data_IF_096048546788
#
_entry.id   IF_096048546788
#
_cell.length_a   1.000
_cell.length_b   1.000
_cell.length_c   1.000
_cell.angle_alpha   90.00
_cell.angle_beta   90.00
_cell.angle_gamma   90.00
#
_symmetry.space_group_name_H-M   'P 1'
#
loop_
_entity.id
_entity.type
_entity.pdbx_description
1 polymer ?
#
# COMPACT_ATOMS: atom_id res chain seq x y z
N UNK A 1 3.53 -11.43 7.20
CA UNK A 1 2.65 -12.39 6.86
C UNK A 1 1.80 -11.18 6.05
N UNK A 2 1.22 -10.64 6.43
CA UNK A 2 0.33 -10.35 5.67
C UNK A 2 0.65 -9.02 4.63
N UNK A 3 2.02 -8.83 5.03
CA UNK A 3 2.53 -7.97 3.95
C UNK A 3 3.28 -8.61 2.76
N UNK A 4 3.44 -10.07 3.49
CA UNK A 4 3.89 -10.60 1.83
C UNK A 4 2.74 -11.66 1.04
N UNK A 5 1.71 -11.79 1.70
CA UNK A 5 0.16 -12.60 0.68
C UNK A 5 0.18 -11.17 -0.23
N UNK A 6 -0.40 -10.12 0.59
CA UNK A 6 -0.73 -8.65 -0.07
C UNK A 6 0.77 -8.32 -1.14
N UNK A 7 1.72 -8.50 -1.25
CA UNK A 7 2.66 -7.77 -1.96
C UNK A 7 2.96 -9.14 -3.40
N UNK A 8 2.56 -10.45 -3.07
CA UNK A 8 2.62 -11.23 -4.05
C UNK A 8 1.14 -11.34 -4.98
N UNK A 9 0.05 -11.04 -4.23
CA UNK A 9 -1.04 -10.49 -5.21
C UNK A 9 -1.05 -9.28 -5.89
N UNK A 10 -0.59 -8.06 -5.76
CA UNK A 10 -0.45 -6.95 -5.90
C UNK A 10 0.55 -7.31 -7.09
N UNK A 11 1.88 -7.48 -6.69
CA UNK A 11 2.93 -7.87 -7.89
C UNK A 11 3.08 -9.11 -8.88
N UNK A 12 2.74 -10.32 -8.38
CA UNK A 12 2.41 -11.73 -8.77
C UNK A 12 1.23 -12.40 -9.71
N UNK A 13 -0.13 -10.98 -8.58
CA UNK A 13 -1.16 -11.76 -9.79
C UNK A 13 -1.30 -10.44 -10.34
N UNK A 14 -1.72 -9.14 -10.11
CA UNK A 14 -2.06 -8.29 -10.32
C UNK A 14 -1.50 -7.17 -11.59
N UNK A 15 0.07 -6.90 -10.98
CA UNK A 15 1.01 -6.38 -12.26
C UNK A 15 1.44 -7.51 -13.13
N UNK A 16 1.32 -8.71 -13.04
CA UNK A 16 2.29 -9.52 -13.27
C UNK A 16 1.32 -10.04 -15.02
N UNK A 17 0.09 -10.16 -14.76
CA UNK A 17 -1.06 -10.66 -15.44
C UNK A 17 -1.17 -9.29 -16.65
N UNK A 18 -1.08 -8.29 -16.84
CA UNK A 18 -1.16 -7.85 -17.94
C UNK A 18 0.48 -7.43 -19.22
N UNK A 19 0.74 -8.05 -18.33
CA UNK A 19 2.08 -8.27 -19.02
C UNK A 19 1.72 -9.38 -20.46
N UNK A 20 0.87 -10.29 -20.10
CA UNK A 20 0.73 -11.57 -20.75
C UNK A 20 -0.58 -11.98 -21.17
N UNK A 21 -0.77 -12.64 -22.39
CA UNK A 21 -2.08 -12.85 -22.82
C UNK A 21 -3.05 -14.33 -22.49
N UNK A 22 -2.56 -14.44 -20.95
CA UNK A 22 -2.53 -16.13 -20.48
C UNK A 22 -4.37 -15.99 -19.83
N UNK A 23 -4.67 -14.80 -19.43
CA UNK A 23 -5.93 -14.72 -18.34
C UNK A 23 -6.37 -13.32 -18.74
N UNK A 24 -6.87 -12.91 -20.31
CA UNK A 24 -7.45 -11.97 -20.67
C UNK A 24 -8.78 -11.24 -19.48
N UNK A 25 -9.17 -12.17 -18.96
CA UNK A 25 -10.65 -11.65 -17.98
C UNK A 25 -9.58 -11.44 -16.79
N UNK A 26 -8.48 -11.29 -16.50
CA UNK A 26 -7.47 -11.25 -14.72
C UNK A 26 -7.89 -10.42 -13.79
N UNK A 27 -8.27 -9.00 -14.53
CA UNK A 27 -9.41 -7.45 -14.04
C UNK A 27 -10.58 -7.86 -14.05
N UNK A 28 -11.17 -8.81 -13.12
CA UNK A 28 -12.73 -9.03 -12.85
C UNK A 28 -12.88 -8.15 -11.56
N UNK A 29 -14.29 -7.69 -11.30
CA UNK A 29 -14.73 -7.12 -10.10
C UNK A 29 -14.15 -8.00 -9.06
N UNK A 30 -14.51 -9.45 -8.88
CA UNK A 30 -13.65 -10.22 -7.78
C UNK A 30 -12.67 -9.76 -7.35
N UNK A 31 -11.44 -9.70 -8.56
CA UNK A 31 -9.83 -9.80 -8.26
C UNK A 31 -9.74 -8.09 -8.39
N UNK A 32 -10.56 -7.26 -8.97
CA UNK A 32 -10.68 -5.96 -8.03
C UNK A 32 -10.89 -5.79 -6.57
N UNK A 33 -12.03 -6.23 -5.93
CA UNK A 33 -12.05 -6.50 -4.62
C UNK A 33 -10.66 -6.88 -3.92
N UNK A 34 -9.92 -8.08 -4.01
CA UNK A 34 -8.66 -8.55 -3.84
C UNK A 34 -7.45 -7.55 -4.14
N UNK A 35 -7.92 -6.77 -4.93
CA UNK A 35 -6.12 -5.37 -5.02
C UNK A 35 -6.68 -4.41 -4.00
N UNK A 36 -8.10 -4.40 -3.97
CA UNK A 36 -8.29 -2.92 -3.15
C UNK A 36 -7.87 -3.10 -1.68
N UNK A 37 -9.01 -4.27 -1.22
CA UNK A 37 -8.19 -5.23 -0.21
C UNK A 37 -7.03 -5.01 0.34
N UNK A 38 -5.97 -5.81 -0.53
CA UNK A 38 -4.80 -6.01 -0.70
C UNK A 38 -3.74 -4.44 -0.22
N UNK A 39 -4.23 -3.50 -1.22
CA UNK A 39 -3.61 -2.21 -0.94
C UNK A 39 -4.22 -1.72 0.59
N UNK A 40 -5.18 -1.75 0.64
CA UNK A 40 -5.96 -1.18 2.14
C UNK A 40 -5.56 -1.90 3.01
N UNK A 41 -4.95 -3.51 3.23
CA UNK A 41 -4.02 -4.09 3.89
C UNK A 41 -3.02 -3.42 5.02
N UNK A 42 -1.93 -3.08 3.74
CA UNK A 42 -0.72 -2.53 3.55
C UNK A 42 -0.98 -1.13 4.41
N UNK A 43 -1.84 -0.22 3.55
CA UNK A 43 -2.32 1.00 4.59
C UNK A 43 -2.88 0.99 5.86
N UNK A 44 -3.53 0.32 6.35
CA UNK A 44 -3.69 -0.42 7.36
C UNK A 44 -2.99 -0.82 8.17
N UNK A 45 -2.01 -1.76 8.18
CA UNK A 45 -0.55 -2.12 8.64
C UNK A 45 0.13 -1.09 8.63
N UNK A 46 0.55 0.22 8.12
CA UNK A 46 1.49 1.19 7.78
C UNK A 46 0.58 1.82 9.38
N UNK A 47 -0.60 2.37 9.16
CA UNK A 47 -1.41 3.34 10.26
C UNK A 47 -1.19 2.45 11.81
N UNK A 48 -1.46 1.34 11.75
CA UNK A 48 -1.58 -0.04 12.92
C UNK A 48 0.07 0.38 13.88
N UNK A 49 0.91 -0.18 12.86
CA UNK A 49 2.47 0.26 13.49
C UNK A 49 2.76 1.80 13.60
N UNK A 50 2.40 2.67 13.39
CA UNK A 50 2.65 4.30 13.46
C UNK A 50 1.75 4.23 14.75
N UNK A 51 0.84 3.53 15.42
CA UNK A 51 -0.61 3.96 16.47
C UNK A 51 0.46 3.25 18.06
N UNK A 52 1.73 2.77 17.69
CA UNK A 52 2.45 1.91 18.61
C UNK A 52 3.01 2.99 19.27
N UNK A 53 3.75 4.21 18.11
CA UNK A 53 4.78 4.81 18.68
C UNK A 53 4.23 5.93 19.69
N UNK A 54 5.33 6.03 20.51
CA UNK A 54 5.05 7.61 21.64
C UNK A 54 5.27 8.61 20.70
N UNK A 55 4.30 9.40 20.23
CA UNK A 55 4.27 10.91 19.26
C UNK A 55 4.14 11.61 20.16
N UNK A 56 5.65 12.61 20.10
CA UNK A 56 5.30 14.00 20.88
C UNK A 56 5.22 15.04 19.88
N UNK A 57 4.31 15.96 20.10
CA UNK A 57 3.96 17.09 19.05
C UNK A 57 4.67 18.40 19.24
N UNK A 58 5.84 18.63 19.92
CA UNK A 58 6.73 19.33 20.01
C UNK A 58 8.12 19.03 18.87
N UNK A 59 8.34 20.39 18.14
CA UNK A 59 9.88 20.40 17.11
C UNK A 59 10.36 19.41 17.03
N UNK A 60 10.70 18.95 18.06
CA UNK A 60 12.08 18.05 18.36
C UNK A 60 11.70 16.53 17.80
N UNK A 61 10.36 16.24 18.30
CA UNK A 61 10.13 14.76 18.34
C UNK A 61 9.33 14.28 17.12
N UNK A 62 8.98 15.69 16.63
CA UNK A 62 8.40 15.80 14.98
C UNK A 62 9.38 15.69 13.93
N UNK A 63 10.16 16.60 14.31
CA UNK A 63 11.75 16.08 13.01
C UNK A 63 12.16 14.68 13.72
N UNK A 64 12.32 13.67 14.77
CA UNK A 64 12.73 12.75 14.65
C UNK A 64 11.76 11.84 14.30
N UNK A 65 10.43 12.39 14.61
CA UNK A 65 9.64 11.41 13.27
C UNK A 65 9.30 11.53 11.99
N UNK A 66 9.45 12.49 11.55
CA UNK A 66 9.18 13.28 9.94
C UNK A 66 11.02 12.32 9.35
N UNK A 67 12.04 12.12 9.86
CA UNK A 67 13.55 12.40 9.82
C UNK A 67 13.41 10.69 9.58
N UNK A 68 13.10 9.95 10.37
CA UNK A 68 13.02 8.78 10.28
C UNK A 68 12.44 7.92 9.05
N UNK A 69 11.06 8.17 8.86
CA UNK A 69 10.31 8.12 7.70
C UNK A 69 10.95 7.96 6.46
N UNK A 70 10.95 9.56 6.64
CA UNK A 70 11.75 10.23 4.90
C UNK A 70 13.38 9.01 4.67
N UNK A 71 14.06 9.05 5.50
CA UNK A 71 15.12 8.24 5.48
C UNK A 71 15.23 6.55 5.14
N UNK A 72 14.01 6.11 5.61
CA UNK A 72 13.24 4.84 5.19
C UNK A 72 13.29 4.80 3.88
N UNK A 73 12.29 5.50 3.69
CA UNK A 73 11.13 5.18 2.49
C UNK A 73 12.24 5.65 1.21
N UNK A 74 11.79 7.36 1.44
CA UNK A 74 12.65 8.26 0.38
C UNK A 74 13.59 8.27 -0.68
N UNK A 75 14.88 7.63 0.30
CA UNK A 75 16.11 7.65 -0.76
C UNK A 75 15.97 6.08 -1.80
N UNK A 76 15.29 4.91 -1.23
CA UNK A 76 15.12 3.51 -2.33
C UNK A 76 13.69 4.22 -3.43
N UNK A 77 12.54 5.22 -2.53
CA UNK A 77 11.56 5.38 -3.57
C UNK A 77 12.74 6.82 -4.51
N UNK A 78 13.11 7.51 -4.68
CA UNK A 78 14.07 8.33 -5.62
C UNK A 78 14.29 7.69 -6.56
N UNK A 79 15.26 6.24 -5.91
CA UNK A 79 16.07 5.78 -7.14
C UNK A 79 14.82 4.80 -8.05
N UNK A 80 14.14 4.55 -7.12
CA UNK A 80 12.93 4.37 -8.26
C UNK A 80 12.15 5.18 -8.94
N UNK A 81 12.03 5.89 -8.87
CA UNK A 81 11.41 6.95 -9.60
C UNK A 81 12.53 7.41 -10.89
N UNK A 82 13.84 7.81 -10.59
CA UNK A 82 15.09 8.09 -11.43
C UNK A 82 15.07 6.58 -12.29
N UNK A 83 15.19 5.38 -12.29
CA UNK A 83 15.17 4.37 -12.75
C UNK A 83 13.57 4.21 -13.70
N UNK A 84 12.72 4.66 -13.19
CA UNK A 84 11.50 4.51 -14.22
C UNK A 84 11.25 5.63 -15.32
N UNK A 85 11.63 6.91 -14.71
CA UNK A 85 12.02 7.69 -15.79
C UNK A 85 13.24 6.89 -17.01
N UNK A 86 13.96 6.67 -16.52
CA UNK A 86 15.20 6.00 -17.64
C UNK A 86 15.00 5.15 -18.59
N UNK A 87 13.90 4.16 -17.60
CA UNK A 87 13.31 3.14 -18.58
C UNK A 87 12.29 3.58 -19.29
N UNK A 88 11.53 4.42 -19.57
CA UNK A 88 10.40 5.21 -20.78
C UNK A 88 9.42 5.08 -19.55
N UNK A 89 9.41 4.69 -18.40
CA UNK A 89 7.69 3.87 -17.84
C UNK A 89 7.67 5.29 -17.07
N UNK A 90 7.72 6.62 -17.22
CA UNK A 90 7.18 7.38 -16.62
C UNK A 90 7.23 8.79 -17.45
N UNK A 91 7.11 9.83 -17.39
CA UNK A 91 7.42 11.18 -18.28
C UNK A 91 8.20 11.96 -17.26
N UNK A 92 8.58 12.95 -17.49
CA UNK A 92 9.20 13.69 -16.59
C UNK A 92 8.68 14.37 -15.46
N UNK A 93 7.40 15.08 -16.07
CA UNK A 93 6.88 15.68 -15.56
C UNK A 93 6.23 14.73 -14.22
N UNK A 94 6.03 13.21 -14.49
CA UNK A 94 5.43 11.96 -13.25
C UNK A 94 6.57 11.60 -12.09
N UNK A 95 8.03 11.88 -12.96
CA UNK A 95 9.06 12.01 -12.28
C UNK A 95 9.49 13.39 -11.26
N UNK A 96 9.21 14.54 -11.81
CA UNK A 96 9.35 15.62 -10.72
C UNK A 96 8.05 15.75 -9.79
N UNK A 97 6.86 15.18 -10.39
CA UNK A 97 5.79 15.60 -9.32
C UNK A 97 6.01 13.95 -8.50
N UNK A 98 6.55 13.07 -8.47
CA UNK A 98 6.98 12.07 -7.75
C UNK A 98 7.86 12.56 -6.80
N UNK A 99 9.24 13.05 -7.05
CA UNK A 99 10.38 13.56 -6.34
C UNK A 99 9.72 14.92 -5.22
N UNK A 100 8.56 15.38 -5.77
CA UNK A 100 8.11 16.51 -4.59
C UNK A 100 7.11 16.10 -3.76
N UNK A 101 6.53 14.49 -3.76
CA UNK A 101 5.56 13.64 -3.19
C UNK A 101 3.87 14.60 -3.87
N UNK A 102 4.03 15.40 -4.35
CA UNK A 102 3.03 16.10 -4.80
C UNK A 102 1.89 15.58 -5.83
N UNK A 103 2.55 14.73 -6.48
CA UNK A 103 1.75 13.03 -7.53
C UNK A 103 0.41 13.41 -6.93
N UNK A 104 -0.16 13.53 -5.84
CA UNK A 104 -1.59 12.74 -5.46
C UNK A 104 -2.53 14.01 -5.44
N UNK A 105 -1.74 15.11 -5.47
CA UNK A 105 -2.82 16.65 -5.75
C UNK A 105 -2.61 17.16 -6.79
N UNK A 106 -2.02 16.46 -7.75
CA UNK A 106 -1.62 16.80 -9.23
C UNK A 106 -1.07 15.98 -10.30
N UNK A 107 -2.44 15.02 -10.48
CA UNK A 107 -1.89 14.04 -11.33
C UNK A 107 -1.88 14.06 -12.73
N UNK A 108 -1.28 13.02 -13.47
CA UNK A 108 -1.44 11.62 -13.47
C UNK A 108 -0.46 11.50 -12.23
N UNK A 109 -0.53 10.65 -11.27
CA UNK A 109 0.44 9.92 -10.88
C UNK A 109 1.11 8.88 -11.25
N UNK A 110 2.19 8.73 -10.92
CA UNK A 110 3.26 7.21 -11.48
C UNK A 110 2.69 5.90 -10.81
N UNK A 111 2.25 5.00 -12.24
CA UNK A 111 1.94 3.54 -12.30
C UNK A 111 2.53 2.95 -11.16
N UNK A 112 2.43 2.25 -10.34
CA UNK A 112 2.74 1.72 -9.08
C UNK A 112 3.35 2.63 -8.15
N UNK A 113 3.85 3.24 -8.53
CA UNK A 113 4.82 4.48 -7.68
C UNK A 113 4.24 5.81 -6.35
N UNK A 114 3.15 5.72 -7.10
CA UNK A 114 1.87 6.68 -6.69
C UNK A 114 1.29 6.35 -5.13
N UNK A 115 1.50 5.19 -4.54
CA UNK A 115 1.34 4.44 -2.88
C UNK A 115 2.30 5.33 -2.28
N UNK A 116 3.27 5.15 -2.62
CA UNK A 116 4.42 5.86 -1.76
C UNK A 116 4.49 7.58 -1.47
N UNK A 117 3.95 8.21 -2.79
CA UNK A 117 3.36 9.46 -2.23
C UNK A 117 2.01 9.39 -1.86
N UNK A 118 0.96 8.54 -1.61
CA UNK A 118 0.46 8.71 -0.61
C UNK A 118 0.47 8.28 0.43
N UNK A 119 1.09 7.27 0.65
CA UNK A 119 1.76 6.84 2.28
C UNK A 119 2.36 7.93 2.94
N UNK A 120 3.28 9.07 2.38
CA UNK A 120 4.16 9.73 2.75
C UNK A 120 3.32 10.85 3.08
N UNK A 121 2.24 10.81 2.54
CA UNK A 121 1.10 11.97 2.52
C UNK A 121 0.52 11.69 3.79
N UNK A 122 0.23 10.33 4.19
CA UNK A 122 -0.59 10.10 5.33
C UNK A 122 0.07 10.49 6.47
N UNK A 123 1.89 9.99 6.50
CA UNK A 123 2.47 10.14 7.51
C UNK A 123 2.60 11.35 7.96
N UNK A 124 2.26 12.83 7.52
CA UNK A 124 2.11 14.28 7.89
C UNK A 124 1.10 14.30 8.51
N UNK A 125 0.12 13.06 8.60
CA UNK A 125 -0.93 13.05 9.14
C UNK A 125 -0.62 12.35 10.37
N UNK A 126 0.03 11.29 10.36
CA UNK A 126 0.05 10.91 11.53
C UNK A 126 -0.03 11.06 13.13
N UNK A 127 0.90 11.75 13.00
CA UNK A 127 0.94 12.81 14.76
C UNK A 127 0.00 13.19 15.39
N UNK A 128 -0.76 13.90 14.79
CA UNK A 128 -1.92 14.01 15.25
C UNK A 128 -2.92 13.87 15.12
N UNK A 129 -3.41 12.61 14.41
CA UNK A 129 -4.11 11.51 14.20
C UNK A 129 -3.74 10.24 15.46
N UNK A 130 -2.70 9.91 15.53
CA UNK A 130 -2.41 9.19 16.93
C UNK A 130 -2.96 9.78 18.27
N UNK A 131 -2.43 10.65 18.54
CA UNK A 131 -3.06 12.13 19.80
C UNK A 131 -4.58 11.65 19.63
N UNK A 132 -5.43 11.76 18.76
CA UNK A 132 -7.07 11.61 18.70
C UNK A 132 -7.31 10.49 19.00
N UNK A 133 -6.50 9.64 18.84
CA UNK A 133 -7.59 8.09 18.24
C UNK A 133 -7.56 7.60 19.53
N UNK A 134 -7.04 8.45 21.06
CA UNK A 134 -7.45 8.22 22.12
C UNK A 134 -8.87 8.90 22.76
N UNK A 135 -9.48 9.37 21.44
CA UNK A 135 -11.09 10.63 21.07
C UNK A 135 -11.98 9.70 20.41
N UNK A 136 -12.22 8.54 20.39
CA UNK A 136 -12.99 8.37 19.27
C UNK A 136 -14.01 9.18 18.22
N UNK A 137 -14.33 9.68 18.88
CA UNK A 137 -15.75 10.50 18.81
C UNK A 137 -14.41 11.87 17.22
N UNK A 138 -13.44 12.17 18.41
CA UNK A 138 -12.71 13.68 17.65
C UNK A 138 -11.91 12.71 16.51
N UNK A 139 -11.26 11.64 16.38
CA UNK A 139 -10.50 11.22 15.54
C UNK A 139 -11.83 10.69 14.32
N UNK A 140 -12.78 10.53 14.35
CA UNK A 140 -13.84 9.86 13.74
C UNK A 140 -14.53 11.73 12.70
N UNK A 141 -14.61 12.16 13.79
CA UNK A 141 -14.50 13.35 13.24
C UNK A 141 -13.58 14.35 12.20
N UNK A 142 -12.40 14.14 12.63
CA UNK A 142 -10.86 14.50 12.10
C UNK A 142 -10.89 13.82 10.46
N UNK A 143 -11.25 12.66 10.57
CA UNK A 143 -11.14 11.68 9.28
C UNK A 143 -12.11 12.40 8.23
N UNK A 144 -13.15 12.55 9.01
CA UNK A 144 -14.48 12.51 7.70
C UNK A 144 -14.11 14.32 7.33
N UNK A 145 -13.60 14.95 8.47
CA UNK A 145 -13.63 16.65 7.95
C UNK A 145 -12.28 16.04 6.83
N UNK A 146 -11.48 15.87 7.05
CA UNK A 146 -10.56 15.68 6.60
C UNK A 146 -10.86 15.10 4.88
N UNK A 147 -11.95 14.16 4.71
CA UNK A 147 -12.21 13.26 3.71
C UNK A 147 -13.02 14.29 3.03
N UNK A 148 -13.99 15.23 3.37
CA UNK A 148 -14.70 16.61 2.99
C UNK A 148 -13.63 17.50 2.45
N UNK A 149 -12.44 17.61 2.91
CA UNK A 149 -11.77 18.54 2.57
C UNK A 149 -11.30 18.07 1.41
N UNK A 150 -10.83 17.01 0.69
CA UNK A 150 -10.07 16.12 -0.32
C UNK A 150 -11.05 16.12 -1.32
N UNK A 151 -12.37 15.97 -0.82
CA UNK A 151 -13.54 16.25 -2.09
C UNK A 151 -13.89 17.62 -2.22
N UNK A 152 -13.84 18.50 -1.41
CA UNK A 152 -13.54 19.73 -1.76
C UNK A 152 -13.15 20.20 -2.82
N UNK A 153 -11.74 20.25 -2.17
CA UNK A 153 -10.32 20.08 -3.24
C UNK A 153 -10.42 19.44 -4.53
N UNK A 154 -10.96 18.01 -4.50
CA UNK A 154 -11.17 18.02 -5.93
C UNK A 154 -12.64 18.51 -6.75
N UNK A 155 -13.14 18.83 -5.89
CA UNK A 155 -14.35 19.52 -7.15
C UNK A 155 -14.19 20.72 -7.17
N UNK A 156 -13.36 21.79 -6.53
CA UNK A 156 -13.48 23.43 -6.20
C UNK A 156 -12.25 23.88 -6.96
N UNK A 157 -10.98 23.01 -6.61
CA UNK A 157 -9.80 23.53 -6.34
C UNK A 157 -8.69 22.73 -7.84
N UNK A 158 -8.44 21.56 -7.78
CA UNK A 158 -8.28 20.53 -8.68
C UNK A 158 -8.53 19.31 -8.84
N UNK A 159 -8.16 18.53 -9.38
CA UNK A 159 -8.48 17.04 -9.62
C UNK A 159 -7.24 16.51 -8.87
N UNK A 160 -7.74 15.81 -7.87
CA UNK A 160 -6.80 14.86 -7.22
C UNK A 160 -7.10 13.57 -7.64
N UNK A 161 -5.96 12.67 -7.33
CA UNK A 161 -6.07 11.59 -7.35
C UNK A 161 -6.70 10.81 -6.67
N UNK A 162 -7.99 9.93 -6.48
CA UNK A 162 -8.87 9.79 -5.34
C UNK A 162 -8.20 8.30 -4.51
N UNK A 163 -7.57 7.68 -5.00
CA UNK A 163 -6.90 6.66 -3.51
C UNK A 163 -6.50 7.63 -2.83
N UNK A 164 -5.96 8.71 -2.40
CA UNK A 164 -6.14 9.32 -1.61
C UNK A 164 -7.25 9.35 -0.31
N UNK A 165 -8.14 9.80 -0.97
CA UNK A 165 -9.56 9.33 -0.11
C UNK A 165 -10.11 8.07 -0.34
N UNK A 166 -10.08 7.30 -0.70
CA UNK A 166 -10.40 5.28 -0.42
C UNK A 166 -9.51 4.97 0.61
N UNK A 167 -8.16 5.51 0.62
CA UNK A 167 -7.13 4.93 1.32
C UNK A 167 -7.09 5.56 2.89
N UNK A 168 -7.37 6.99 2.89
CA UNK A 168 -7.09 7.78 4.28
C UNK A 168 -8.13 7.06 5.47
N UNK A 169 -9.50 6.49 5.36
CA UNK A 169 -9.93 5.75 6.52
C UNK A 169 -9.67 4.54 6.86
N UNK A 170 -8.89 3.88 5.80
CA UNK A 170 -8.17 2.31 6.21
C UNK A 170 -6.78 2.83 7.26
N UNK A 171 -5.90 3.93 6.81
CA UNK A 171 -4.73 4.68 7.85
C UNK A 171 -5.29 5.16 8.61
N UNK A 172 -6.00 5.61 9.04
CA UNK A 172 -7.13 5.89 10.35
C UNK A 172 -7.38 4.88 11.12
N UNK A 173 -8.01 3.92 10.56
CA UNK A 173 -8.47 2.82 11.35
C UNK A 173 -7.23 2.07 11.88
N UNK A 174 -6.25 1.89 10.79
CA UNK A 174 -4.84 1.15 12.02
C UNK A 174 -4.20 1.67 12.96
N UNK A 175 -4.39 3.13 12.76
CA UNK A 175 -4.18 3.57 13.90
C UNK A 175 -4.95 3.88 15.32
N UNK A 176 -6.25 3.42 15.03
CA UNK A 176 -7.46 3.46 16.39
C UNK A 176 -7.41 2.52 17.01
N UNK A 177 -7.62 1.06 15.76
CA UNK A 177 -7.61 -0.36 15.99
C UNK A 177 -6.44 -0.38 17.11
N UNK A 178 -4.93 -0.26 16.95
CA UNK A 178 -3.95 0.09 17.59
C UNK A 178 -4.04 0.72 18.89
N UNK A 179 -4.59 1.42 18.86
CA UNK A 179 -5.23 2.57 19.95
C UNK A 179 -6.22 2.12 21.24
N UNK A 180 -6.86 1.75 20.77
CA UNK A 180 -8.07 0.94 21.39
C UNK A 180 -8.04 -0.07 21.72
N UNK A 181 -7.87 -0.96 22.77
CA UNK A 181 -7.52 -2.33 23.25
C UNK A 181 -9.02 -3.00 23.25
N UNK A 182 -10.16 -2.09 23.52
CA UNK A 182 -11.67 -2.78 23.83
C UNK A 182 -11.77 -3.42 22.39
N UNK A 183 -12.03 -2.41 21.38
CA UNK A 183 -12.71 -2.54 19.98
C UNK A 183 -11.59 -3.61 19.09
N UNK A 184 -9.96 -3.86 19.42
CA UNK A 184 -9.38 -5.17 19.05
C UNK A 184 -10.23 -6.53 19.86
N UNK A 185 -10.48 -6.31 21.51
CA UNK A 185 -11.16 -7.44 21.81
C UNK A 185 -11.89 -8.18 21.24
N UNK A 186 -12.74 -6.52 21.25
CA UNK A 186 -14.57 -6.64 20.37
C UNK A 186 -14.10 -7.70 19.49
N UNK A 187 -13.48 -7.22 18.30
CA UNK A 187 -13.39 -7.56 16.69
C UNK A 187 -12.72 -9.19 16.89
N UNK A 188 -11.66 -9.37 17.85
CA UNK A 188 -11.00 -11.08 18.08
C UNK A 188 -11.66 -11.43 17.98
N UNK A 189 -13.08 -11.32 19.05
CA UNK A 189 -13.79 -12.36 19.79
C UNK A 189 -15.05 -12.28 18.69
N UNK A 190 -15.60 -11.14 18.14
CA UNK A 190 -16.51 -11.38 17.05
C UNK A 190 -15.64 -11.78 15.55
N UNK A 191 -15.25 -12.36 14.96
CA UNK A 191 -15.09 -13.05 13.41
C UNK A 191 -15.44 -13.16 12.60
N UNK A 192 -16.88 -14.04 13.21
CA UNK A 192 -17.87 -14.58 12.11
C UNK A 192 -18.47 -13.26 11.40
N UNK A 193 -19.07 -12.18 12.41
CA UNK A 193 -19.49 -11.06 11.84
C UNK A 193 -18.66 -10.44 10.46
N UNK A 194 -17.52 -10.01 10.89
CA UNK A 194 -16.37 -9.73 10.34
C UNK A 194 -16.33 -10.11 8.70
N UNK A 195 -16.68 -11.58 8.34
CA UNK A 195 -16.77 -12.36 7.49
C UNK A 195 -17.30 -12.68 6.61
N UNK A 196 -19.10 -12.26 7.50
CA UNK A 196 -20.02 -12.05 6.73
C UNK A 196 -19.98 -11.02 5.96
N UNK A 197 -19.67 -9.78 7.19
CA UNK A 197 -19.75 -8.28 6.33
C UNK A 197 -18.88 -7.78 4.87
N UNK A 198 -17.30 -8.40 5.48
CA UNK A 198 -16.48 -8.78 4.23
C UNK A 198 -17.39 -9.63 2.31
N UNK A 199 -17.99 -10.76 3.16
CA UNK A 199 -18.78 -11.49 1.95
C UNK A 199 -19.85 -10.41 1.37
N UNK A 200 -20.68 -9.59 2.34
CA UNK A 200 -21.57 -8.90 1.70
C UNK A 200 -21.07 -7.63 1.11
N UNK A 201 -19.93 -6.88 0.94
CA UNK A 201 -19.22 -5.85 0.88
C UNK A 201 -18.02 -5.78 -0.44
N UNK A 202 -18.05 -7.50 -0.67
CA UNK A 202 -17.42 -7.60 -1.96
C UNK A 202 -17.77 -7.60 -3.34
N UNK A 203 -18.89 -7.66 -3.65
CA UNK A 203 -19.74 -7.01 -4.87
C UNK A 203 -19.62 -5.48 -4.87
N UNK A 204 -19.16 -4.89 -3.45
CA UNK A 204 -19.16 -3.15 -4.06
C UNK A 204 -18.39 -2.79 -5.17
N UNK A 205 -16.90 -3.55 -5.50
CA UNK A 205 -16.19 -3.49 -6.53
C UNK A 205 -16.59 -3.84 -7.86
N UNK A 206 -17.70 -4.16 -8.08
CA UNK A 206 -18.36 -3.51 -9.29
C UNK A 206 -18.99 -2.31 -9.85
N UNK A 207 -19.35 -1.24 -9.05
CA UNK A 207 -19.59 0.05 -9.01
C UNK A 207 -18.47 0.51 -8.51
N UNK A 208 -17.90 0.49 -7.34
CA UNK A 208 -16.63 1.03 -6.49
C UNK A 208 -15.78 1.39 -7.83
N UNK A 209 -14.74 2.24 -7.67
CA UNK A 209 -13.48 2.75 -8.89
C UNK A 209 -12.94 3.62 -8.13
N UNK A 210 -11.72 4.07 -8.85
CA UNK A 210 -10.95 4.69 -8.41
C UNK A 210 -10.94 6.48 -9.66
N UNK A 211 -11.68 6.73 -9.90
CA UNK A 211 -12.00 7.59 -11.54
C UNK A 211 -13.01 8.30 -11.02
N UNK A 212 -13.94 8.09 -9.83
CA UNK A 212 -15.29 8.91 -9.85
C UNK A 212 -14.98 8.94 -7.91
N UNK A 213 -15.91 10.04 -7.31
CA UNK A 213 -15.79 10.68 -6.16
C UNK A 213 -17.10 9.31 -5.18
N UNK A 214 -17.99 9.11 -6.53
CA UNK A 214 -19.10 8.18 -5.75
C UNK A 214 -18.38 6.85 -5.85
N UNK A 215 -18.03 6.22 -6.68
CA UNK A 215 -17.22 4.69 -7.03
C UNK A 215 -15.98 5.20 -5.81
N UNK A 216 -14.95 6.07 -5.43
CA UNK A 216 -14.40 6.40 -4.40
C UNK A 216 -15.23 5.57 -3.33
N UNK A 217 -16.02 6.23 -2.56
CA UNK A 217 -16.89 6.45 -1.68
C UNK A 217 -17.51 4.99 -1.70
N UNK A 218 -18.13 4.75 -2.61
CA UNK A 218 -18.74 3.09 -2.66
C UNK A 218 -17.91 2.07 -2.00
N UNK A 219 -16.39 2.53 -2.56
CA UNK A 219 -15.59 1.37 -1.93
C UNK A 219 -15.28 1.22 -0.93
N UNK A 220 -14.57 2.11 -0.14
CA UNK A 220 -14.60 2.37 0.67
C UNK A 220 -14.61 1.26 2.16
N UNK A 221 -16.05 0.90 2.23
CA UNK A 221 -16.38 -0.08 2.87
C UNK A 221 -15.78 -1.21 3.01
N UNK A 222 -15.74 -1.81 1.53
CA UNK A 222 -15.22 -3.06 1.18
C UNK A 222 -13.47 -2.97 1.55
N UNK A 223 -12.38 -1.65 1.26
CA UNK A 223 -11.48 -1.37 1.93
C UNK A 223 -11.06 -1.62 3.36
N UNK A 224 -12.24 -1.01 3.76
CA UNK A 224 -11.97 -0.98 5.71
C UNK A 224 -12.44 -2.42 6.47
N UNK A 225 -13.38 -3.09 5.37
CA UNK A 225 -14.11 -4.08 6.57
C UNK A 225 -12.70 -5.83 5.79
N UNK A 226 -12.30 -5.53 4.38
CA UNK A 226 -10.90 -6.49 4.50
C UNK A 226 -9.75 -6.03 4.74
N UNK A 227 -9.33 -5.02 4.55
CA UNK A 227 -8.29 -4.45 5.47
C UNK A 227 -8.76 -5.30 7.34
N UNK A 228 -9.11 -4.75 7.82
CA UNK A 228 -9.60 -5.25 9.11
C UNK A 228 -9.76 -6.92 9.43
N UNK A 229 -10.55 -7.56 8.33
CA UNK A 229 -10.60 -8.82 8.04
C UNK A 229 -9.11 -9.77 7.67
N UNK A 230 -8.72 -9.11 6.57
CA UNK A 230 -7.74 -9.44 7.02
C UNK A 230 -6.23 -9.81 7.95
N UNK A 231 -6.76 -8.58 8.54
CA UNK A 231 -5.55 -8.23 9.93
C UNK A 231 -6.25 -9.09 10.55
N UNK A 232 -7.42 -9.30 11.15
CA UNK A 232 -7.56 -10.28 12.30
C UNK A 232 -7.69 -11.70 12.21
N UNK A 233 -7.48 -12.72 10.84
CA UNK A 233 -7.23 -13.49 10.53
C UNK A 233 -5.94 -13.72 10.37
N UNK A 234 -4.81 -13.25 10.41
CA UNK A 234 -3.39 -12.92 10.07
C UNK A 234 -2.54 -13.84 11.12
N UNK A 235 -3.12 -13.26 12.47
CA UNK A 235 -2.60 -13.84 13.55
C UNK A 235 -2.88 -15.30 13.68
N UNK A 236 -4.08 -15.71 13.58
CA UNK A 236 -4.43 -17.39 13.54
C UNK A 236 -3.36 -18.09 12.43
N UNK A 237 -2.87 -17.92 11.73
CA UNK A 237 -2.58 -18.08 10.53
C UNK A 237 -0.95 -18.42 10.23
N UNK A 238 -0.65 -16.60 11.16
CA UNK A 238 1.10 -16.64 11.03
C UNK A 238 1.38 -17.40 11.89
N UNK A 239 1.01 -18.57 12.35
CA UNK A 239 1.92 -19.56 13.76
C UNK A 239 1.95 -20.63 13.06
N UNK A 240 1.35 -20.68 11.76
CA UNK A 240 1.80 -22.05 10.68
C UNK A 240 2.83 -22.31 9.73
N UNK A 241 3.33 -20.99 10.03
CA UNK A 241 4.24 -20.52 8.54
C UNK A 241 5.60 -20.62 9.01
N UNK A 242 6.42 -21.32 8.06
CA UNK A 242 7.84 -20.70 8.43
C UNK A 242 8.64 -19.27 8.76
N UNK A 243 8.56 -19.18 9.83
CA UNK A 243 9.17 -17.75 10.35
C UNK A 243 10.21 -17.31 9.47
N UNK A 244 11.18 -17.70 9.58
CA UNK A 244 12.59 -16.98 8.39
C UNK A 244 11.91 -16.82 6.97
N UNK A 245 11.21 -17.79 6.55
CA UNK A 245 10.82 -17.30 5.17
C UNK A 245 10.00 -15.93 5.17
N UNK A 246 9.11 -16.07 6.10
CA UNK A 246 7.96 -14.84 6.20
C UNK A 246 9.09 -13.64 6.15
N UNK A 247 9.94 -13.84 7.25
CA UNK A 247 10.53 -12.46 7.69
C UNK A 247 11.87 -11.83 6.42
N UNK A 248 12.17 -12.78 5.66
CA UNK A 248 13.13 -12.58 4.18
C UNK A 248 11.89 -12.00 3.24
N UNK A 249 10.74 -12.82 3.20
CA UNK A 249 9.91 -11.82 2.06
C UNK A 249 9.42 -10.49 2.68
N UNK A 250 8.96 -10.21 3.97
CA UNK A 250 8.50 -9.45 4.54
C UNK A 250 9.52 -8.17 4.40
N UNK A 251 10.57 -8.58 4.34
CA UNK A 251 12.10 -7.34 4.53
C UNK A 251 11.80 -7.47 3.05
N UNK A 252 12.03 -8.15 1.82
CA UNK A 252 11.86 -8.07 0.29
C UNK A 252 10.74 -7.13 -0.14
N UNK A 253 9.67 -6.86 0.49
CA UNK A 253 8.10 -6.43 0.29
C UNK A 253 8.54 -5.40 -0.56
N UNK A 254 9.12 -4.10 -0.01
CA UNK A 254 8.88 -3.16 -0.18
C UNK A 254 9.71 -2.61 -1.54
N UNK A 255 11.47 -3.35 -1.62
CA UNK A 255 11.88 -3.48 -2.49
C UNK A 255 11.37 -3.96 -3.49
N UNK A 256 10.82 -5.21 -3.54
CA UNK A 256 9.75 -5.69 -4.79
C UNK A 256 8.80 -5.05 -5.31
N UNK A 257 7.88 -4.17 -4.09
CA UNK A 257 7.06 -3.20 -4.47
C UNK A 257 7.86 -2.12 -5.84
N UNK A 258 9.03 -1.40 -5.44
CA UNK A 258 9.65 -0.49 -6.08
C UNK A 258 10.03 -0.94 -7.26
N UNK A 259 10.69 -2.37 -7.14
CA UNK A 259 11.69 -2.37 -8.80
C UNK A 259 10.94 -3.44 -9.51
N UNK A 260 9.80 -4.02 -9.38
CA UNK A 260 9.28 -5.46 -10.36
C UNK A 260 8.72 -4.78 -11.68
N UNK A 261 8.45 -3.93 -11.98
CA UNK A 261 8.13 -3.74 -13.04
C UNK A 261 9.61 -3.12 -14.45
N UNK A 262 10.40 -2.64 -12.90
CA UNK A 262 11.64 -2.24 -14.01
C UNK A 262 12.05 -3.92 -14.77
N UNK A 263 11.97 -4.62 -13.75
CA UNK A 263 12.42 -6.16 -13.44
C UNK A 263 11.90 -6.83 -14.64
N UNK A 264 10.15 -7.08 -14.76
CA UNK A 264 9.50 -7.73 -15.87
C UNK A 264 9.57 -6.86 -17.22
N UNK A 265 9.99 -5.52 -17.20
CA UNK A 265 9.93 -4.92 -18.32
C UNK A 265 11.77 -5.50 -19.11
N UNK A 266 12.72 -5.62 -17.96
CA UNK A 266 14.08 -5.77 -18.71
C UNK A 266 13.91 -7.36 -19.08
N UNK A 267 13.34 -8.26 -18.34
CA UNK A 267 13.15 -9.62 -18.68
C UNK A 267 12.41 -9.73 -20.31
N UNK A 268 11.42 -9.32 -20.54
CA UNK A 268 10.74 -8.86 -21.49
C UNK A 268 11.02 -8.74 -22.59
N UNK A 269 12.36 -7.50 -22.13
CA UNK A 269 13.00 -6.90 -23.62
C UNK A 269 14.39 -8.25 -23.77
N UNK A 270 14.53 -9.05 -22.81
CA UNK A 270 15.63 -10.26 -23.34
C UNK A 270 14.68 -11.80 -23.32
N UNK A 271 14.26 -11.57 -22.91
CA UNK A 271 13.13 -13.12 -23.73
C UNK A 271 11.58 -13.19 -23.49
N UNK A 272 10.85 -13.07 -24.19
CA UNK A 272 9.40 -13.32 -23.90
C UNK A 272 8.77 -14.10 -25.14
N UNK A 273 8.10 -15.46 -24.35
CA UNK A 273 7.03 -16.69 -25.15
C UNK A 273 6.11 -16.07 -26.00
N UNK A 274 6.11 -16.57 -27.07
CA UNK A 274 4.72 -16.58 -28.00
C UNK A 274 3.43 -16.60 -26.78
N UNK A 275 3.60 -17.94 -25.99
CA UNK A 275 2.13 -18.36 -25.91
C UNK A 275 2.03 -18.09 -24.39
N UNK A 276 0.46 -17.34 -24.14
CA UNK A 276 0.92 -16.73 -22.99
C UNK A 276 0.75 -17.47 -22.10
N UNK A 277 0.38 -18.52 -21.39
CA UNK A 277 0.55 -19.78 -20.14
C UNK A 277 1.91 -19.20 -20.04
N UNK A 278 2.61 -19.63 -21.12
CA UNK A 278 4.03 -19.94 -20.93
C UNK A 278 4.70 -18.49 -20.50
N UNK A 279 4.33 -17.30 -20.91
CA UNK A 279 4.23 -16.11 -20.34
C UNK A 279 4.24 -15.45 -19.05
N UNK A 280 3.20 -16.29 -18.71
CA UNK A 280 2.71 -16.33 -17.40
C UNK A 280 3.56 -16.93 -16.37
N UNK A 281 4.00 -18.49 -16.66
CA UNK A 281 4.96 -19.09 -16.08
C UNK A 281 6.15 -18.60 -15.83
N UNK A 282 6.44 -18.01 -17.20
CA UNK A 282 8.17 -17.42 -17.14
C UNK A 282 8.53 -16.30 -16.27
N UNK A 283 7.38 -15.43 -16.34
CA UNK A 283 7.31 -14.27 -15.08
C UNK A 283 7.31 -14.51 -13.95
N UNK A 284 6.24 -15.65 -13.65
CA UNK A 284 6.39 -16.24 -12.56
C UNK A 284 7.02 -16.83 -12.12
N UNK A 285 7.95 -17.53 -13.02
CA UNK A 285 9.06 -18.48 -12.36
C UNK A 285 10.47 -18.14 -12.17
N UNK A 286 10.65 -17.45 -13.22
CA UNK A 286 12.14 -16.30 -12.91
C UNK A 286 11.67 -14.75 -13.07
N UNK A 287 10.55 -14.37 -13.40
CA UNK A 287 10.55 -12.63 -13.00
C UNK A 287 10.48 -11.97 -11.89
N UNK A 288 9.59 -12.96 -11.14
CA UNK A 288 9.43 -13.00 -9.59
C UNK A 288 10.34 -12.97 -8.51
N UNK A 289 10.80 -14.14 -9.06
CA UNK A 289 12.20 -14.39 -7.85
C UNK A 289 12.97 -14.00 -8.17
N UNK A 290 13.50 -13.53 -9.56
CA UNK A 290 14.32 -12.55 -9.97
C UNK A 290 14.21 -11.16 -9.02
N UNK A 291 12.70 -10.67 -9.48
CA UNK A 291 12.33 -9.34 -8.84
C UNK A 291 13.03 -9.40 -6.94
N UNK A 292 12.63 -10.10 -6.50
CA UNK A 292 12.97 -10.96 -5.05
C UNK A 292 14.23 -10.34 -4.38
N UNK A 293 14.85 -11.38 -5.64
CA UNK A 293 16.31 -11.42 -5.29
C UNK A 293 16.79 -9.73 -5.33
N UNK A 294 16.64 -9.44 -6.64
CA UNK A 294 17.30 -7.68 -6.73
C UNK A 294 16.92 -6.65 -5.58
N UNK A 295 15.37 -6.76 -5.15
CA UNK A 295 15.10 -6.38 -3.94
C UNK A 295 15.74 -6.54 -2.77
N UNK A 296 15.91 -7.70 -2.62
CA UNK A 296 16.57 -8.14 -1.25
C UNK A 296 17.94 -7.40 -1.54
N UNK A 297 18.68 -7.69 -1.88
CA UNK A 297 20.01 -6.69 -2.40
C UNK A 297 20.05 -5.31 -2.24
N UNK A 298 18.90 -4.71 -3.30
CA UNK A 298 19.34 -3.07 -3.33
C UNK A 298 18.63 -2.81 -1.96
N UNK A 299 17.58 -3.64 -0.96
CA UNK A 299 17.44 -3.23 0.03
C UNK A 299 18.77 -3.38 0.88
N UNK A 300 19.19 -4.69 1.05
CA UNK A 300 20.42 -5.14 1.83
C UNK A 300 21.75 -3.99 1.69
N UNK A 301 21.57 -3.44 0.62
CA UNK A 301 22.81 -2.43 0.27
C UNK A 301 22.78 -1.32 0.76
N UNK A 302 21.46 -0.78 0.75
CA UNK A 302 21.09 0.70 1.52
C UNK A 302 21.00 0.64 3.22
N UNK A 303 20.39 -0.38 3.68
CA UNK A 303 20.76 -0.60 5.09
C UNK A 303 22.51 -0.46 5.31
N UNK A 304 22.69 -1.48 5.02
CA UNK A 304 24.30 -1.50 4.95
C UNK A 304 24.89 0.04 4.76
N UNK A 305 24.51 0.86 4.28
CA UNK A 305 25.20 1.95 3.88
C UNK A 305 24.70 3.47 5.05
N UNK A 306 23.11 3.03 5.50
CA UNK A 306 22.50 3.90 6.06
C UNK A 306 22.91 3.82 7.74
N UNK A 307 23.83 2.55 7.85
CA UNK A 307 23.76 1.82 9.41
C UNK A 307 22.19 1.31 10.20
N UNK A 308 21.38 1.17 9.17
CA UNK A 308 19.77 1.03 9.48
C UNK A 308 19.69 -0.36 10.55
N UNK A 309 20.47 -0.92 10.59
CA UNK A 309 20.86 -2.01 11.66
C UNK A 309 20.23 -1.08 12.61
N UNK A 310 20.42 -0.35 13.36
CA UNK A 310 20.71 0.17 13.96
C UNK A 310 19.43 1.29 14.79
N UNK A 311 18.60 1.37 13.58
CA UNK A 311 17.23 2.29 13.44
C UNK A 311 15.70 1.38 13.48
N UNK A 312 16.13 -0.13 13.96
CA UNK A 312 15.15 -0.79 14.38
C UNK A 312 14.37 -0.81 15.63
#
# INVERSE_FOLDING_TARGET
MLRVLCIFYIVGYWHLMPYTTALPGYANWFTEALKYIALGTFVFCSGFLLGRQPVTLDPSGLGTFYRRRLLRIYPLYLLALILFGLAGLASLGQVIDGIFLISMFDPPAMPTLWFVTMIMAFYLLAPPLIRLADRPVWMLLAVALLMLALIVQHRLIQTIDLRILMYLPVFALGIFYQRQPALRGFLTDNQWPLRLLLLLMLPLSRIGNEWSVSGALTIVPLILIGALTLFVLADRIAGRLHGPTIAFLAYTSFGLYLCHRLVFQALIGMYFPEQGWVQALYLMAVGLPAGILLAYGVQRGYDGLTGATRLR
#
